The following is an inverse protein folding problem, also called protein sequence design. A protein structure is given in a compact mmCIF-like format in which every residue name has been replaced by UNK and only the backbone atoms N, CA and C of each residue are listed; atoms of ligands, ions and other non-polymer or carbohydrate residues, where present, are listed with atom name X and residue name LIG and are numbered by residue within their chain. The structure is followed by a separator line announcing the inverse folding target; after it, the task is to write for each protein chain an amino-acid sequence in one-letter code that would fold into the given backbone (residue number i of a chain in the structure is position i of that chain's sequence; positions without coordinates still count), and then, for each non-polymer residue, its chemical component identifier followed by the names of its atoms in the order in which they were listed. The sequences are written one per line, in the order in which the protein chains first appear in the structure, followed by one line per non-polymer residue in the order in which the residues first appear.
data_IF_347206879177
#
_entry.id   IF_347206879177
#
_cell.length_a   1.000
_cell.length_b   1.000
_cell.length_c   1.000
_cell.angle_alpha   90.00
_cell.angle_beta   90.00
_cell.angle_gamma   90.00
#
_symmetry.space_group_name_H-M   'P 1'
#
loop_
_entity.id
_entity.type
_entity.pdbx_description
1 polymer ?
#
# COMPACT_ATOMS: atom_id res chain seq x y z
N UNK A 1 -4.38 8.39 -2.42
CA UNK A 1 -2.97 9.38 -2.40
C UNK A 1 -2.17 8.39 -2.16
N UNK A 2 -1.96 7.68 -0.87
CA UNK A 2 -1.13 6.48 -0.82
C UNK A 2 0.00 6.31 -1.82
N UNK A 3 -1.21 5.27 -2.43
CA UNK A 3 -0.31 4.71 -3.85
C UNK A 3 0.26 5.49 -4.43
N UNK A 4 -0.15 6.78 -5.06
CA UNK A 4 0.66 7.54 -5.87
C UNK A 4 1.70 8.03 -4.99
N UNK A 5 1.46 8.61 -3.36
CA UNK A 5 2.73 8.82 -2.90
C UNK A 5 4.14 7.39 -2.65
N UNK A 6 3.64 6.93 -2.81
CA UNK A 6 4.77 5.38 -2.58
C UNK A 6 5.40 5.42 -4.04
N UNK A 7 4.65 5.66 -5.06
CA UNK A 7 4.98 5.70 -6.57
C UNK A 7 5.75 7.20 -7.14
N UNK A 8 5.30 8.25 -6.29
CA UNK A 8 6.39 9.46 -6.47
C UNK A 8 7.57 9.64 -5.89
N UNK A 9 7.52 9.31 -5.05
CA UNK A 9 9.06 8.45 -3.93
C UNK A 9 9.70 8.09 -4.57
N UNK A 10 9.10 7.07 -4.45
CA UNK A 10 9.85 5.60 -5.75
C UNK A 10 10.80 6.22 -6.89
N UNK A 11 10.19 6.96 -7.44
CA UNK A 11 10.67 7.52 -8.82
C UNK A 11 11.50 8.39 -8.82
N UNK A 12 11.38 9.18 -7.62
CA UNK A 12 12.86 10.09 -7.51
C UNK A 12 14.20 9.97 -7.07
N UNK A 13 13.78 8.18 -7.11
CA UNK A 13 15.66 7.34 -6.98
C UNK A 13 15.39 6.33 -8.55
N UNK A 14 14.19 6.70 -9.56
CA UNK A 14 14.42 5.87 -10.31
C UNK A 14 13.51 4.48 -10.60
N UNK A 15 12.93 4.29 -9.39
CA UNK A 15 12.29 2.88 -9.33
C UNK A 15 10.63 3.07 -9.31
N UNK A 16 10.56 2.98 -10.70
CA UNK A 16 8.93 2.79 -11.42
C UNK A 16 8.27 1.81 -11.98
N UNK A 17 6.98 1.49 -11.17
CA UNK A 17 6.31 0.11 -11.98
C UNK A 17 4.73 0.81 -12.39
N UNK A 18 4.37 -0.08 -12.52
CA UNK A 18 2.98 0.03 -13.35
C UNK A 18 2.25 1.04 -12.16
N UNK A 19 0.60 1.32 -13.14
CA UNK A 19 -0.31 2.03 -12.03
C UNK A 19 -0.70 1.03 -11.23
N UNK A 20 -1.28 1.37 -10.50
CA UNK A 20 -2.18 0.71 -9.20
C UNK A 20 -1.61 0.16 -7.68
N UNK A 21 -2.30 -1.04 -7.38
CA UNK A 21 -2.31 -1.39 -5.81
C UNK A 21 -0.76 -2.43 -6.40
N UNK A 22 -0.72 -3.15 -7.57
CA UNK A 22 -0.06 -4.40 -7.86
C UNK A 22 1.66 -3.70 -7.77
N UNK A 23 1.57 -2.93 -8.61
CA UNK A 23 2.78 -1.58 -8.80
C UNK A 23 3.15 -0.86 -7.73
N UNK A 24 2.27 -0.56 -7.26
CA UNK A 24 2.75 -0.09 -5.04
C UNK A 24 3.44 -1.60 -4.83
N UNK A 25 2.67 -2.65 -4.60
CA UNK A 25 3.80 -3.48 -4.19
C UNK A 25 4.78 -3.96 -4.03
N UNK A 26 4.93 -3.88 -5.68
CA UNK A 26 6.39 -4.35 -6.31
C UNK A 26 7.18 -3.29 -5.70
N UNK A 27 6.80 -1.93 -5.53
CA UNK A 27 7.78 -0.71 -5.17
C UNK A 27 8.19 -1.11 -4.09
N UNK A 28 7.07 -1.45 -3.21
CA UNK A 28 7.45 -1.71 -1.50
C UNK A 28 8.86 -3.01 -1.66
N UNK A 29 7.86 -4.07 -2.05
CA UNK A 29 9.04 -4.78 -1.72
C UNK A 29 10.48 -4.67 -2.39
N UNK A 30 11.21 -3.87 -3.41
CA UNK A 30 11.64 -3.65 -3.92
C UNK A 30 12.76 -3.07 -3.38
N UNK A 31 11.92 -1.80 -2.09
CA UNK A 31 12.43 -1.01 -1.39
C UNK A 31 12.92 -1.52 -0.49
N UNK A 32 12.50 -2.72 0.12
CA UNK A 32 13.07 -4.08 1.16
C UNK A 32 14.52 -4.38 0.75
N UNK A 33 14.04 -4.44 -0.31
CA UNK A 33 15.45 -5.19 -0.91
C UNK A 33 16.82 -4.20 -1.23
N UNK A 34 16.28 -3.20 -1.56
CA UNK A 34 17.50 -1.97 -2.00
C UNK A 34 18.24 -1.57 -1.11
N UNK A 35 19.80 -1.28 -0.97
CA UNK A 35 20.67 -1.57 0.16
C UNK A 35 20.47 0.46 -0.45
N UNK A 36 21.89 0.90 0.33
CA UNK A 36 21.79 2.39 0.30
C UNK A 36 22.45 2.75 -0.46
N UNK A 37 22.68 1.65 -1.78
CA UNK A 37 23.48 2.61 -3.00
C UNK A 37 22.37 3.02 -3.80
N UNK A 38 21.30 2.03 -4.00
CA UNK A 38 19.89 2.14 -4.65
C UNK A 38 19.50 2.89 -4.06
N UNK A 39 18.85 3.17 -2.82
CA UNK A 39 17.86 3.82 -2.31
C UNK A 39 18.41 4.26 -0.77
N UNK A 40 18.24 5.82 -0.51
CA UNK A 40 18.81 6.14 0.57
C UNK A 40 17.83 6.01 2.25
N UNK A 41 18.39 5.28 3.04
CA UNK A 41 17.69 5.07 4.33
C UNK A 41 16.67 5.86 4.65
N UNK A 42 16.18 6.77 4.76
CA UNK A 42 15.70 7.83 4.82
C UNK A 42 14.54 7.81 4.06
N UNK A 43 14.41 7.59 2.39
CA UNK A 43 13.81 7.42 1.39
C UNK A 43 12.89 6.11 1.77
N UNK A 44 13.78 4.88 1.82
CA UNK A 44 13.66 3.78 2.50
C UNK A 44 12.33 3.56 3.88
N UNK A 45 12.72 4.21 4.33
CA UNK A 45 11.92 4.59 5.97
C UNK A 45 10.34 5.86 5.22
N UNK A 46 10.56 6.17 4.66
CA UNK A 46 9.06 6.95 4.35
C UNK A 46 8.27 6.00 3.82
N UNK A 47 9.02 5.27 2.56
CA UNK A 47 8.09 4.18 1.49
C UNK A 47 7.42 3.35 2.60
N UNK A 48 8.30 2.86 3.67
CA UNK A 48 8.07 2.20 4.69
C UNK A 48 6.95 2.01 5.39
N UNK A 49 7.19 3.53 5.92
CA UNK A 49 5.42 4.48 6.58
C UNK A 49 4.40 4.33 5.77
N UNK A 50 4.76 4.45 4.14
CA UNK A 50 3.71 4.79 3.20
C UNK A 50 2.80 3.33 3.01
N UNK A 51 3.62 2.44 3.21
CA UNK A 51 3.11 1.20 2.73
C UNK A 51 2.05 0.53 4.21
N UNK A 52 3.33 0.43 5.50
CA UNK A 52 2.01 0.23 6.93
C UNK A 52 0.73 1.22 6.88
N UNK A 53 0.90 2.06 6.47
CA UNK A 53 -0.52 3.29 6.51
C UNK A 53 -1.61 2.56 5.09
N UNK A 54 -0.73 2.25 4.56
CA UNK A 54 -1.53 1.75 3.08
C UNK A 54 -2.46 -0.07 3.29
N UNK A 55 -1.62 -0.61 3.98
CA UNK A 55 -2.32 -2.14 4.56
C UNK A 55 -3.31 -1.85 5.55
N UNK A 56 -3.11 -0.79 6.43
CA UNK A 56 -3.83 -0.76 7.85
C UNK A 56 -5.28 0.03 7.08
N UNK A 57 -5.05 0.75 6.42
CA UNK A 57 -6.33 1.09 5.54
C UNK A 57 -7.06 -0.32 4.86
N UNK A 58 -6.17 -1.09 4.11
CA UNK A 58 -6.74 -2.23 3.75
C UNK A 58 -7.66 -3.20 4.48
N UNK A 59 -6.82 -3.07 5.75
CA UNK A 59 -7.18 -4.26 6.59
C UNK A 59 -8.63 -3.48 7.13
N UNK A 60 -8.85 -2.07 7.73
CA UNK A 60 -9.85 -1.68 7.79
C UNK A 60 -10.92 -1.74 6.90
N UNK A 61 -11.23 -1.43 5.79
CA UNK A 61 -11.74 -1.65 4.54
C UNK A 61 -12.88 -2.97 4.66
N UNK A 62 -11.54 -3.68 4.26
CA UNK A 62 -12.08 -5.43 4.39
C UNK A 62 -12.99 -5.54 5.83
N UNK A 63 -12.66 -5.14 6.63
CA UNK A 63 -13.22 -5.18 8.11
C UNK A 63 -14.40 -4.39 7.94
N UNK A 64 -14.94 -3.83 7.26
CA UNK A 64 -16.24 -3.06 7.37
C UNK A 64 -16.61 -3.65 5.91
N UNK A 65 -16.23 -4.14 5.11
CA UNK A 65 -16.82 -5.15 3.98
C UNK A 65 -17.83 -6.12 4.60
N UNK A 66 -16.73 -7.45 5.45
CA UNK A 66 -16.84 -8.00 6.43
C UNK A 66 -18.61 -7.79 7.22
N UNK A 67 -18.65 -6.52 7.52
CA UNK A 67 -19.85 -6.30 8.67
C UNK A 67 -21.05 -5.91 7.81
N UNK A 68 -20.68 -5.39 6.64
CA UNK A 68 -21.39 -5.04 5.54
C UNK A 68 -22.44 -6.42 5.11
N UNK A 69 -21.53 -7.25 4.45
CA UNK A 69 -22.08 -8.49 4.11
C UNK A 69 -23.04 -9.16 5.39
N UNK A 70 -22.43 -9.52 6.30
CA UNK A 70 -22.99 -10.07 7.34
C UNK A 70 -24.84 -9.02 7.61
N UNK A 71 -24.43 -7.55 8.19
CA UNK A 71 -25.68 -7.11 8.05
C UNK A 71 -26.86 -7.60 6.93
N UNK A 72 -26.04 -7.28 5.48
CA UNK A 72 -27.10 -7.29 4.42
C UNK A 72 -28.05 -8.85 4.89
N UNK A 73 -27.12 -10.30 5.13
CA UNK A 73 -27.40 -11.51 4.60
C UNK A 73 -28.46 -11.36 6.12
N UNK A 74 -28.49 -10.59 7.44
CA UNK A 74 -29.49 -10.61 8.48
C UNK A 74 -30.87 -9.58 7.90
N UNK A 75 -30.25 -8.67 7.08
CA UNK A 75 -31.81 -8.50 6.47
C UNK A 75 -32.24 -9.27 5.46
N UNK A 76 -31.97 -9.79 4.54
CA UNK A 76 -33.29 -10.70 3.43
C UNK A 76 -33.20 -12.14 4.27
N UNK A 77 -32.97 -12.35 5.41
CA UNK A 77 -33.35 -13.06 6.36
C UNK A 77 -35.08 -13.10 7.31
N UNK A 78 -35.35 -11.41 7.24
CA UNK A 78 -36.41 -10.87 7.91
C UNK A 78 -37.32 -10.93 6.43
#
# INVERSE_FOLDING_TARGET
MLINAIRAHCAEFGLIAAQGARGARDLVERTVQADNSTLPEVARGVVMLLAEQLEALVAQIQALNRRLLAWHRQSEDC
#
